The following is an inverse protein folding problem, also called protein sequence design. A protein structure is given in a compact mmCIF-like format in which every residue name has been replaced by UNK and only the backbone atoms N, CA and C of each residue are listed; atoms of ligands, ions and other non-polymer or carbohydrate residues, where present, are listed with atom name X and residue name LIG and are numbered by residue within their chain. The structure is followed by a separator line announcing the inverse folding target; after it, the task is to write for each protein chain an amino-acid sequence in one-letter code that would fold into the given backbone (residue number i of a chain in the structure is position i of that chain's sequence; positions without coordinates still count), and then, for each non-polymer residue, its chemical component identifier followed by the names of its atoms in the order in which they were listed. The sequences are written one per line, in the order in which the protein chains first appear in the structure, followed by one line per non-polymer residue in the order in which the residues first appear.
data_IF_256335451375
#
_entry.id   IF_256335451375
#
_cell.length_a   1.000
_cell.length_b   1.000
_cell.length_c   1.000
_cell.angle_alpha   90.00
_cell.angle_beta   90.00
_cell.angle_gamma   90.00
#
_symmetry.space_group_name_H-M   'P 1'
#
loop_
_entity.id
_entity.type
_entity.pdbx_description
1 polymer ?
#
# COMPACT_ATOMS: atom_id res chain seq x y z
N UNK A 1 3.86 25.76 7.10
CA UNK A 1 3.48 25.68 7.97
C UNK A 1 2.78 24.18 8.03
N UNK A 2 3.35 24.00 9.14
CA UNK A 2 3.04 22.41 9.77
C UNK A 2 1.81 21.66 9.54
N UNK A 3 0.93 23.34 9.94
CA UNK A 3 -0.49 22.59 10.20
C UNK A 3 -1.66 23.12 9.31
N UNK A 4 -1.12 23.68 8.01
CA UNK A 4 -1.88 24.07 6.98
C UNK A 4 -1.08 22.60 6.28
N UNK A 5 -0.23 21.85 6.48
CA UNK A 5 0.24 20.85 5.38
C UNK A 5 -0.59 19.39 6.44
N UNK A 6 -1.05 19.55 7.61
CA UNK A 6 -1.92 18.42 8.29
C UNK A 6 -3.03 18.67 8.30
N UNK A 7 -4.12 19.71 7.90
CA UNK A 7 -4.91 20.09 7.06
C UNK A 7 -5.66 19.45 5.09
N UNK A 8 -4.62 19.98 4.73
CA UNK A 8 -4.23 19.18 3.18
C UNK A 8 -4.24 17.93 3.23
N UNK A 9 -3.53 17.29 3.96
CA UNK A 9 -3.43 15.86 4.15
C UNK A 9 -4.40 15.40 4.77
N UNK A 10 -5.30 15.63 5.95
CA UNK A 10 -6.14 15.04 6.13
C UNK A 10 -7.62 15.19 5.29
N UNK A 11 -7.80 16.39 4.62
CA UNK A 11 -8.63 16.31 3.39
C UNK A 11 -8.18 15.14 2.16
N UNK A 12 -6.98 15.07 2.13
CA UNK A 12 -6.63 13.91 0.66
C UNK A 12 -6.96 12.57 0.88
N UNK A 13 -6.73 11.84 2.18
CA UNK A 13 -7.29 11.25 2.87
C UNK A 13 -8.50 10.34 2.99
N UNK A 14 -9.07 12.05 3.20
CA UNK A 14 -10.63 11.70 3.45
C UNK A 14 -11.15 11.12 2.04
N UNK A 15 -10.50 11.82 0.78
CA UNK A 15 -11.30 11.73 -0.32
C UNK A 15 -10.88 10.13 -1.04
N UNK A 16 -9.61 9.88 -0.44
CA UNK A 16 -9.15 8.29 -0.49
C UNK A 16 -9.57 7.43 -0.28
N UNK A 17 -10.02 7.75 1.85
CA UNK A 17 -10.74 6.64 2.36
C UNK A 17 -11.69 6.49 2.37
N UNK A 18 -12.64 6.89 1.73
CA UNK A 18 -14.47 7.02 1.29
C UNK A 18 -14.80 6.00 1.08
N UNK A 19 -15.05 4.70 1.76
CA UNK A 19 -15.91 4.21 1.80
C UNK A 19 -17.74 3.83 1.00
N UNK A 20 -17.90 3.70 0.07
CA UNK A 20 -19.14 3.58 -0.42
C UNK A 20 -18.95 4.52 -1.36
N UNK A 21 -19.80 5.95 -1.64
CA UNK A 21 -19.80 7.20 -2.62
C UNK A 21 -18.42 7.97 -2.53
N UNK A 22 -17.43 7.98 -3.27
CA UNK A 22 -16.31 8.52 -3.38
C UNK A 22 -16.42 10.03 -4.11
N UNK A 23 -15.99 10.71 -3.16
CA UNK A 23 -16.11 12.06 -3.09
C UNK A 23 -14.87 12.78 -4.10
N UNK A 24 -15.12 13.95 -4.54
CA UNK A 24 -14.74 14.63 -5.48
C UNK A 24 -13.15 14.94 -4.95
N UNK A 25 -12.07 14.07 -5.28
CA UNK A 25 -10.40 14.20 -4.95
C UNK A 25 -10.22 15.83 -5.01
N UNK A 26 -10.00 16.49 -4.18
CA UNK A 26 -9.07 17.72 -4.16
C UNK A 26 -7.75 18.01 -4.75
N UNK A 27 -7.78 18.00 -5.99
CA UNK A 27 -6.48 17.97 -6.90
C UNK A 27 -5.82 18.97 -7.07
N UNK A 28 -6.46 20.47 -6.24
CA UNK A 28 -5.75 21.84 -5.98
C UNK A 28 -5.22 21.49 -4.51
N UNK A 29 -5.95 20.88 -3.26
CA UNK A 29 -5.16 20.38 -2.40
C UNK A 29 -3.30 19.68 -2.55
N UNK A 30 -3.96 18.87 -3.10
CA UNK A 30 -2.93 17.87 -4.00
C UNK A 30 -1.69 18.52 -4.70
N UNK A 31 -2.11 19.90 -5.29
CA UNK A 31 -1.07 20.83 -5.76
C UNK A 31 -0.44 21.50 -4.97
N UNK A 32 -1.47 22.62 -4.03
CA UNK A 32 -1.08 23.58 -3.12
C UNK A 32 -0.21 22.46 -1.94
N UNK A 33 -0.42 21.43 -1.99
CA UNK A 33 0.74 20.11 -1.02
C UNK A 33 2.05 20.24 -1.48
N UNK A 34 1.79 19.93 -3.11
CA UNK A 34 2.99 19.25 -3.67
C UNK A 34 4.26 20.62 -3.63
N UNK A 35 3.30 21.81 -3.84
CA UNK A 35 4.42 23.41 -3.71
C UNK A 35 4.94 23.80 -2.52
N UNK A 36 4.20 23.45 -1.44
CA UNK A 36 4.74 23.41 0.16
C UNK A 36 5.96 22.40 0.27
N UNK A 37 5.84 21.37 -0.36
CA UNK A 37 6.51 20.36 0.64
C UNK A 37 7.91 20.59 -0.53
N UNK A 38 7.74 19.91 -1.90
CA UNK A 38 8.71 20.02 -3.12
C UNK A 38 9.18 21.38 -4.05
N UNK A 39 8.25 21.89 -3.81
CA UNK A 39 8.57 23.48 -4.31
C UNK A 39 9.94 24.56 -4.39
N UNK A 40 10.33 24.05 -3.01
CA UNK A 40 11.93 24.56 -2.71
C UNK A 40 13.04 24.02 -3.00
N UNK A 41 12.25 23.10 -3.83
CA UNK A 41 13.65 21.79 -4.65
C UNK A 41 12.93 21.87 -5.90
N UNK A 42 12.20 21.84 -6.49
CA UNK A 42 11.43 21.71 -7.78
C UNK A 42 12.63 21.74 -8.92
N UNK A 43 13.69 23.16 -8.69
CA UNK A 43 14.78 22.94 -9.67
C UNK A 43 15.64 21.90 -9.72
N UNK A 44 16.06 21.20 -8.28
CA UNK A 44 16.66 20.32 -7.92
C UNK A 44 15.83 18.95 -8.68
N UNK A 45 15.18 18.83 -8.72
CA UNK A 45 14.20 17.89 -9.17
C UNK A 45 14.29 17.58 -10.65
N UNK A 46 14.40 18.59 -11.54
CA UNK A 46 14.48 18.92 -12.85
C UNK A 46 15.48 17.42 -13.30
N UNK A 47 14.83 16.53 -14.47
CA UNK A 47 15.32 15.61 -14.83
C UNK A 47 15.75 14.68 -14.16
N UNK A 48 15.23 14.20 -12.58
CA UNK A 48 15.08 13.47 -12.03
C UNK A 48 14.68 12.13 -12.43
N UNK A 49 14.37 11.17 -12.44
CA UNK A 49 12.85 9.98 -12.60
C UNK A 49 12.99 9.48 -11.20
N UNK A 50 13.62 9.43 -10.02
CA UNK A 50 13.40 8.56 -9.33
C UNK A 50 13.68 9.57 -7.81
N UNK A 51 12.70 9.54 -7.08
CA UNK A 51 12.74 10.32 -5.57
C UNK A 51 12.64 9.28 -4.62
N UNK A 52 13.46 9.70 -3.67
CA UNK A 52 13.42 8.62 -1.98
C UNK A 52 12.87 9.59 -1.14
N UNK A 53 11.89 9.59 -0.44
CA UNK A 53 11.29 10.48 -0.02
C UNK A 53 11.02 9.74 1.79
N UNK A 54 12.10 10.42 2.71
CA UNK A 54 11.76 10.22 3.94
C UNK A 54 10.62 10.91 4.62
N UNK A 55 8.97 10.63 4.92
CA UNK A 55 8.12 11.67 5.52
C UNK A 55 8.48 11.61 7.11
N UNK A 56 7.82 12.50 7.34
CA UNK A 56 7.59 13.24 8.97
C UNK A 56 6.21 13.62 9.24
N UNK A 57 5.87 13.20 10.61
CA UNK A 57 4.27 13.24 11.09
C UNK A 57 3.31 13.09 10.20
N UNK A 58 2.57 14.26 9.66
CA UNK A 58 1.24 14.12 8.89
C UNK A 58 1.84 13.60 7.65
N UNK A 59 2.59 13.67 6.64
CA UNK A 59 3.09 12.94 5.35
C UNK A 59 3.32 11.07 5.57
N UNK A 60 3.46 10.57 6.56
CA UNK A 60 3.08 9.32 7.03
C UNK A 60 2.55 8.85 6.25
N UNK A 61 1.35 9.85 6.58
CA UNK A 61 -0.15 8.75 6.32
C UNK A 61 -0.63 9.25 4.87
N UNK A 62 0.33 10.18 3.91
CA UNK A 62 -0.06 10.14 2.71
C UNK A 62 0.58 9.68 1.48
N UNK A 63 0.77 8.86 0.48
CA UNK A 63 0.97 8.48 -0.89
C UNK A 63 1.40 9.26 -1.54
N UNK A 64 2.65 9.78 -1.82
CA UNK A 64 3.62 11.06 -2.53
C UNK A 64 2.62 10.70 -4.11
N UNK A 65 2.17 9.89 -4.58
CA UNK A 65 2.01 9.37 -5.85
C UNK A 65 0.42 9.99 -6.30
N UNK A 66 -0.27 10.42 -5.64
CA UNK A 66 -1.36 11.55 -6.24
C UNK A 66 -1.16 12.80 -5.40
N UNK A 67 -0.01 13.62 -5.28
CA UNK A 67 0.35 14.73 -5.22
C UNK A 67 0.31 14.94 -6.42
N UNK A 68 0.04 16.28 -7.11
CA UNK A 68 0.09 17.37 -8.64
C UNK A 68 0.73 17.93 -8.88
N UNK A 69 1.37 18.05 -9.99
CA UNK A 69 2.97 18.34 -9.93
C UNK A 69 2.64 19.56 -10.62
N UNK A 70 1.72 20.15 -11.66
CA UNK A 70 1.26 21.28 -12.15
C UNK A 70 -0.22 22.13 -11.53
N UNK A 71 -0.37 23.28 -11.89
CA UNK A 71 -1.50 23.90 -11.82
C UNK A 71 -2.59 22.91 -11.95
N UNK A 72 -3.43 22.20 -11.70
CA UNK A 72 -4.46 21.58 -12.10
C UNK A 72 -5.90 22.64 -13.17
N UNK A 73 -5.81 21.85 -14.20
CA UNK A 73 -6.72 22.60 -15.00
C UNK A 73 -8.14 21.50 -14.34
N UNK A 74 -9.23 22.24 -15.14
CA UNK A 74 -10.33 22.19 -14.18
C UNK A 74 -11.07 20.51 -14.53
N UNK A 75 -10.81 19.81 -13.68
CA UNK A 75 -11.02 18.67 -13.58
C UNK A 75 -12.30 18.42 -13.70
N UNK A 76 -12.90 17.37 -14.33
CA UNK A 76 -14.13 16.69 -14.49
C UNK A 76 -14.94 16.13 -13.18
N UNK A 77 -15.61 16.34 -12.78
CA UNK A 77 -16.25 15.40 -11.33
C UNK A 77 -15.56 13.81 -11.25
N UNK A 78 -15.40 12.58 -12.68
CA UNK A 78 -15.11 11.80 -12.60
C UNK A 78 -13.80 11.68 -13.54
N UNK A 79 -13.38 12.66 -14.31
CA UNK A 79 -12.43 12.26 -15.33
C UNK A 79 -11.04 12.90 -14.65
N UNK A 80 -10.25 12.11 -13.93
CA UNK A 80 -8.60 12.56 -13.93
C UNK A 80 -7.53 12.41 -15.02
N UNK A 81 -7.79 11.87 -15.90
CA UNK A 81 -6.79 11.73 -16.89
C UNK A 81 -6.16 12.84 -17.65
N UNK A 82 -6.41 13.66 -17.33
CA UNK A 82 -5.18 15.10 -17.49
C UNK A 82 -4.46 15.21 -16.37
N UNK A 83 -4.18 14.95 -15.14
CA UNK A 83 -4.33 15.71 -13.96
C UNK A 83 -2.97 14.97 -13.59
N UNK A 84 -1.97 16.25 -13.58
CA UNK A 84 -0.19 15.45 -14.04
C UNK A 84 0.28 15.17 -12.32
N UNK A 85 -0.18 13.67 -12.15
CA UNK A 85 -0.13 13.33 -10.70
C UNK A 85 1.17 12.91 -10.41
N UNK A 86 2.50 13.01 -9.54
CA UNK A 86 3.55 12.69 -9.16
C UNK A 86 3.90 11.53 -9.69
N UNK A 87 3.18 10.22 -9.49
CA UNK A 87 3.41 9.03 -9.69
C UNK A 87 3.70 8.96 -11.29
N UNK A 88 3.12 9.50 -11.91
CA UNK A 88 3.51 9.82 -13.55
C UNK A 88 5.04 10.12 -14.07
N UNK A 89 5.26 11.48 -13.06
CA UNK A 89 6.64 11.96 -13.23
C UNK A 89 7.48 11.12 -12.56
N UNK A 90 7.54 10.41 -11.66
CA UNK A 90 8.37 10.38 -10.66
C UNK A 90 7.97 8.78 -10.50
N UNK A 91 9.38 7.97 -10.73
CA UNK A 91 9.14 6.56 -9.38
C UNK A 91 9.49 7.24 -7.91
N UNK A 92 8.52 6.63 -7.14
CA UNK A 92 8.81 7.10 -5.86
C UNK A 92 8.87 5.61 -4.92
N UNK A 93 9.55 6.07 -4.34
CA UNK A 93 9.95 4.86 -2.88
C UNK A 93 10.03 5.73 -1.52
N UNK A 94 9.42 5.14 -0.87
CA UNK A 94 9.24 5.83 1.05
C UNK A 94 10.37 5.05 1.81
N UNK A 95 10.91 5.40 2.36
CA UNK A 95 12.10 5.14 3.30
C UNK A 95 11.81 5.18 4.96
N UNK A 96 11.91 4.75 5.59
CA UNK A 96 11.79 4.94 7.30
C UNK A 96 12.27 5.70 7.87
N UNK A 97 14.23 5.76 7.28
CA UNK A 97 14.98 6.87 7.58
C UNK A 97 16.03 7.14 6.45
N UNK A 98 16.54 7.98 6.29
CA UNK A 98 17.84 7.71 5.35
C UNK A 98 18.96 7.25 5.92
N UNK A 99 18.83 6.64 7.20
CA UNK A 99 20.18 5.72 8.09
C UNK A 99 19.42 4.48 7.52
N UNK A 100 18.39 4.13 7.34
CA UNK A 100 17.65 2.65 6.93
C UNK A 100 18.03 2.51 5.49
N UNK A 101 17.68 3.32 4.92
CA UNK A 101 18.09 3.12 3.14
C UNK A 101 19.63 3.15 2.70
N UNK A 102 20.81 3.69 3.39
CA UNK A 102 21.74 3.42 3.53
C UNK A 102 21.85 2.44 3.94
N UNK A 103 21.97 1.89 4.91
CA UNK A 103 21.95 0.62 5.67
C UNK A 103 21.55 -0.77 4.65
N UNK A 104 20.48 -0.64 3.98
CA UNK A 104 19.91 -1.36 2.86
C UNK A 104 20.79 -1.90 1.94
N UNK A 105 21.16 -0.26 1.53
CA UNK A 105 22.17 -0.43 0.44
C UNK A 105 23.86 -1.01 0.94
N UNK A 106 24.10 -0.49 2.09
CA UNK A 106 25.63 -0.69 2.35
C UNK A 106 25.94 -2.24 2.84
N UNK A 107 24.97 -2.28 3.87
CA UNK A 107 24.98 -3.72 4.87
C UNK A 107 24.15 -4.67 4.63
N UNK A 108 22.90 -4.34 4.57
CA UNK A 108 22.20 -5.75 3.84
C UNK A 108 22.85 -6.71 2.63
N UNK A 109 23.18 -7.61 2.94
CA UNK A 109 23.37 -8.83 2.53
C UNK A 109 22.26 -9.18 1.73
N UNK A 110 22.30 -9.85 0.03
CA UNK A 110 21.55 -10.64 -0.51
C UNK A 110 20.76 -11.49 0.27
N UNK A 111 19.69 -11.86 -0.04
CA UNK A 111 19.35 -12.64 0.65
C UNK A 111 19.45 -13.83 0.30
N UNK A 112 19.73 -15.20 1.15
CA UNK A 112 20.09 -16.76 1.03
C UNK A 112 19.10 -17.01 1.55
N UNK A 113 18.10 -16.97 0.99
CA UNK A 113 16.34 -17.74 0.68
C UNK A 113 16.26 -18.48 -0.25
N UNK A 114 16.40 -19.61 -0.34
CA UNK A 114 16.06 -20.76 -1.33
C UNK A 114 14.96 -20.37 -1.88
N UNK A 115 14.19 -19.33 -1.96
CA UNK A 115 12.57 -19.42 -2.28
C UNK A 115 12.72 -17.43 -2.83
N UNK A 116 12.76 -16.76 -3.97
CA UNK A 116 12.97 -15.62 -4.63
C UNK A 116 11.29 -14.85 -3.80
N UNK A 117 10.35 -15.92 -3.95
CA UNK A 117 8.91 -15.75 -3.67
C UNK A 117 8.25 -16.51 -2.55
N UNK A 118 7.57 -15.98 -1.66
CA UNK A 118 6.49 -16.84 -1.54
C UNK A 118 5.04 -15.99 -1.02
N UNK A 119 3.64 -16.57 -1.35
CA UNK A 119 2.70 -15.97 -1.99
C UNK A 119 1.75 -16.38 -1.22
N UNK A 120 0.95 -16.06 0.14
CA UNK A 120 0.06 -15.85 0.91
C UNK A 120 -1.77 -15.52 0.11
N UNK A 121 -2.50 -16.23 -0.20
CA UNK A 121 -3.85 -15.50 -0.42
C UNK A 121 -4.60 -16.13 -0.80
N UNK A 122 -5.66 -15.87 -1.80
CA UNK A 122 -6.88 -16.90 -1.78
C UNK A 122 -7.82 -17.47 -0.56
N UNK A 123 -7.71 -16.51 0.12
CA UNK A 123 -8.66 -16.73 1.71
C UNK A 123 -10.20 -17.10 1.77
N UNK A 124 -10.38 -18.05 1.92
CA UNK A 124 -11.45 -18.82 1.98
C UNK A 124 -12.40 -18.57 3.22
N UNK A 125 -13.36 -17.85 3.22
CA UNK A 125 -14.07 -17.30 4.35
C UNK A 125 -15.06 -18.52 4.80
N UNK A 126 -14.83 -18.61 6.22
CA UNK A 126 -15.38 -20.19 6.81
C UNK A 126 -17.25 -20.18 7.34
N UNK A 127 -17.36 -18.91 7.01
CA UNK A 127 -18.69 -18.81 7.56
C UNK A 127 -19.10 -18.72 8.66
N UNK A 128 -17.79 -19.63 9.48
CA UNK A 128 -18.41 -19.64 11.39
C UNK A 128 -17.53 -19.17 12.00
N UNK A 129 -17.60 -18.59 12.77
CA UNK A 129 -16.68 -18.06 14.07
C UNK A 129 -15.94 -19.32 14.85
N UNK A 130 -16.65 -19.98 15.42
CA UNK A 130 -15.96 -21.45 16.25
C UNK A 130 -14.63 -21.97 15.21
N UNK A 131 -14.74 -21.84 13.76
CA UNK A 131 -13.65 -22.59 13.02
C UNK A 131 -12.67 -21.58 13.34
N UNK A 132 -12.78 -20.29 13.05
CA UNK A 132 -11.92 -18.99 13.24
C UNK A 132 -11.49 -19.34 13.98
N UNK A 133 -12.17 -19.30 15.37
CA UNK A 133 -11.75 -18.94 17.16
C UNK A 133 -10.50 -20.72 17.20
N UNK A 134 -11.33 -21.73 16.94
CA UNK A 134 -10.22 -22.56 17.04
C UNK A 134 -8.84 -22.91 15.62
N UNK A 135 -9.14 -22.62 14.78
CA UNK A 135 -7.49 -22.13 13.74
C UNK A 135 -6.75 -20.84 14.44
N UNK A 136 -7.42 -20.22 14.85
CA UNK A 136 -6.51 -18.87 15.53
C UNK A 136 -6.17 -18.57 17.08
N UNK A 137 -6.70 -19.82 17.55
CA UNK A 137 -6.35 -20.16 18.86
C UNK A 137 -7.15 -18.75 19.61
N UNK A 138 -7.99 -18.20 19.71
CA UNK A 138 -8.57 -17.73 20.13
C UNK A 138 -9.42 -17.46 21.14
N UNK A 139 -9.49 -16.79 22.05
CA UNK A 139 -10.11 -16.95 23.64
C UNK A 139 -11.51 -16.78 23.41
N UNK A 140 -12.37 -17.31 23.90
CA UNK A 140 -13.83 -17.46 23.87
C UNK A 140 -14.33 -16.28 23.49
N UNK A 141 -14.14 -14.98 24.62
CA UNK A 141 -14.90 -13.50 24.71
C UNK A 141 -13.95 -12.70 22.99
N UNK A 142 -13.57 -13.49 22.36
CA UNK A 142 -13.09 -12.91 21.09
C UNK A 142 -14.23 -13.19 20.02
N UNK A 143 -15.32 -13.70 20.25
CA UNK A 143 -16.04 -14.45 19.76
C UNK A 143 -16.58 -13.32 17.85
N UNK A 144 -16.98 -12.22 18.96
CA UNK A 144 -17.18 -10.91 17.66
C UNK A 144 -16.40 -10.68 16.64
N UNK A 145 -15.50 -10.71 17.26
CA UNK A 145 -14.21 -10.69 15.95
C UNK A 145 -14.03 -11.42 15.34
N UNK A 146 -14.57 -12.97 15.60
CA UNK A 146 -13.92 -14.70 14.96
C UNK A 146 -15.38 -14.18 13.65
N UNK A 147 -16.62 -13.77 13.85
CA UNK A 147 -17.65 -13.41 13.30
C UNK A 147 -17.51 -12.34 11.92
N UNK A 148 -16.91 -11.68 12.74
CA UNK A 148 -15.73 -10.33 11.52
C UNK A 148 -15.38 -11.03 10.41
N UNK A 149 -14.31 -11.78 10.68
CA UNK A 149 -13.14 -12.52 9.95
C UNK A 149 -13.89 -13.61 9.06
N UNK A 150 -15.00 -14.63 9.90
CA UNK A 150 -15.61 -15.57 9.33
C UNK A 150 -16.53 -15.00 8.05
N UNK A 151 -17.02 -13.63 7.90
CA UNK A 151 -17.78 -13.14 7.07
C UNK A 151 -17.43 -12.22 6.31
N UNK A 152 -15.51 -12.40 6.21
CA UNK A 152 -14.75 -11.20 5.39
C UNK A 152 -15.56 -12.01 3.55
N UNK A 153 -15.71 -10.85 3.13
CA UNK A 153 -15.84 -11.00 1.60
C UNK A 153 -14.83 -11.99 1.00
N UNK A 154 -14.46 -12.76 -0.08
CA UNK A 154 -13.71 -13.40 -0.68
C UNK A 154 -13.25 -12.36 -1.79
N UNK A 155 -11.61 -12.77 -1.89
CA UNK A 155 -10.79 -11.89 -2.75
C UNK A 155 -10.49 -12.56 -4.00
N UNK A 156 -11.49 -12.73 -4.74
CA UNK A 156 -11.50 -13.76 -6.16
C UNK A 156 -10.11 -13.34 -6.94
N UNK A 157 -9.39 -12.01 -7.10
CA UNK A 157 -8.44 -11.70 -7.96
C UNK A 157 -6.90 -11.86 -7.08
N UNK A 158 -6.93 -12.28 -5.94
CA UNK A 158 -5.98 -12.46 -4.90
C UNK A 158 -4.95 -13.87 -5.60
N UNK A 159 -5.45 -14.80 -6.25
CA UNK A 159 -4.63 -15.82 -6.51
C UNK A 159 -4.07 -15.86 -8.19
N UNK A 160 -5.05 -14.76 -8.76
CA UNK A 160 -4.42 -14.28 -10.37
C UNK A 160 -3.33 -13.18 -9.75
N UNK A 161 -3.05 -12.47 -8.90
CA UNK A 161 -1.94 -11.60 -8.46
C UNK A 161 -1.01 -12.30 -7.93
N UNK A 162 -1.24 -13.48 -7.42
CA UNK A 162 -0.07 -13.85 -6.87
C UNK A 162 0.78 -15.07 -7.64
N UNK A 163 -0.03 -15.78 -8.53
CA UNK A 163 0.30 -16.45 -9.51
C UNK A 163 1.45 -15.35 -10.60
N UNK A 164 0.80 -14.24 -11.42
CA UNK A 164 1.57 -13.03 -11.95
C UNK A 164 2.84 -12.80 -11.36
N UNK A 165 2.47 -12.67 -10.08
CA UNK A 165 3.98 -12.28 -9.13
C UNK A 165 4.95 -13.22 -8.91
N UNK A 166 4.64 -14.85 -9.14
CA UNK A 166 5.54 -15.92 -9.04
C UNK A 166 6.23 -15.89 -9.95
N UNK A 167 5.21 -16.01 -11.56
CA UNK A 167 5.73 -16.30 -12.95
C UNK A 167 7.30 -14.78 -13.17
N UNK A 168 6.61 -13.74 -12.74
CA UNK A 168 7.72 -12.48 -12.82
C UNK A 168 8.60 -12.72 -11.95
N UNK A 169 8.89 -13.12 -10.98
CA UNK A 169 9.67 -13.70 -9.93
C UNK A 169 10.82 -14.82 -10.53
N UNK A 170 9.85 -15.22 -11.56
CA UNK A 170 10.66 -16.84 -11.32
C UNK A 170 10.33 -18.03 -10.31
N UNK A 171 9.53 -18.02 -9.68
CA UNK A 171 9.55 -18.43 -7.99
C UNK A 171 8.55 -19.38 -8.55
N UNK A 172 8.67 -21.09 -8.10
CA UNK A 172 7.94 -22.46 -8.49
C UNK A 172 6.73 -22.04 -7.80
N UNK A 173 5.28 -23.06 -8.61
CA UNK A 173 4.04 -23.08 -8.00
C UNK A 173 3.65 -23.43 -6.62
N UNK A 174 4.71 -23.76 -6.17
CA UNK A 174 4.87 -24.53 -4.83
C UNK A 174 5.22 -23.45 -3.67
N UNK A 175 5.51 -22.44 -3.98
CA UNK A 175 5.91 -21.08 -3.40
C UNK A 175 4.47 -20.30 -3.01
N UNK A 176 3.24 -20.83 -4.19
CA UNK A 176 1.58 -20.58 -3.77
C UNK A 176 1.14 -21.10 -2.84
N UNK A 177 0.94 -20.80 -1.53
CA UNK A 177 -0.32 -20.94 -0.59
C UNK A 177 -1.68 -20.15 -0.32
N UNK A 178 -2.33 -20.91 -1.35
CA UNK A 178 -3.51 -20.37 -1.62
C UNK A 178 -5.00 -21.23 -1.40
N UNK A 179 -6.30 -20.75 -1.06
CA UNK A 179 -7.39 -21.24 -0.57
C UNK A 179 -6.86 -22.43 0.75
N UNK A 180 -7.73 -23.32 0.73
CA UNK A 180 -7.80 -23.81 1.97
C UNK A 180 -6.39 -24.22 2.56
N UNK A 181 -5.14 -24.32 1.71
CA UNK A 181 -3.83 -24.59 1.86
C UNK A 181 -3.58 -22.97 2.87
N UNK A 182 -3.71 -22.30 2.67
CA UNK A 182 -3.68 -20.79 3.48
C UNK A 182 -3.78 -20.89 4.78
N UNK A 183 -3.35 -21.82 5.90
CA UNK A 183 -3.79 -21.75 7.29
C UNK A 183 -2.60 -22.18 8.00
N UNK A 184 -2.85 -21.80 9.21
CA UNK A 184 -2.07 -22.13 10.37
C UNK A 184 -0.88 -23.32 10.29
N UNK A 185 -1.13 -24.36 9.94
CA UNK A 185 -0.74 -26.20 10.39
C UNK A 185 0.36 -25.54 8.72
N UNK A 186 0.16 -24.92 7.80
CA UNK A 186 0.82 -25.30 6.30
C UNK A 186 2.08 -23.50 6.84
N UNK A 187 1.65 -22.47 7.57
CA UNK A 187 2.53 -21.65 7.78
C UNK A 187 3.53 -22.58 8.76
N UNK A 188 3.12 -22.82 9.97
CA UNK A 188 4.22 -23.51 10.97
C UNK A 188 5.54 -24.36 10.28
N UNK A 189 4.97 -24.72 8.80
CA UNK A 189 5.86 -25.88 8.26
C UNK A 189 6.93 -25.17 7.18
N UNK A 190 6.68 -23.98 7.25
CA UNK A 190 7.33 -23.22 6.85
C UNK A 190 8.47 -22.54 7.36
N UNK A 191 9.76 -23.38 7.41
CA UNK A 191 10.54 -22.97 8.23
C UNK A 191 11.92 -23.14 7.35
#
# INVERSE_FOLDING_TARGET
NLETARRMVNRLRRALDAGGRLPRFPVEDAYALYKLIFGPAEERLAGMKHIIAVPGGPLLSLTFGVLVTEPPQQASRTDYSNISWMARKYALTLAPSAQSFVNLRTTVQPSQSPLAFIGFGDFVPHGDAGVVMDALGMPQGCRAEADLIANLPALPNTAKELRQTAARLKAPDSSLILGPAFCKPTLKKLK
#
